data_IF_585980351584
#
_entry.id   IF_585980351584
#
_cell.length_a   1.000
_cell.length_b   1.000
_cell.length_c   1.000
_cell.angle_alpha   90.00
_cell.angle_beta   90.00
_cell.angle_gamma   90.00
#
_symmetry.space_group_name_H-M   'P 1'
#
loop_
_entity.id
_entity.type
_entity.pdbx_description
1 polymer ?
#
# COMPACT_ATOMS: atom_id res chain seq x y z
N UNK A 1 7.13 5.63 13.05
CA UNK A 1 6.39 5.44 13.44
C UNK A 1 6.23 5.09 14.63
N UNK A 2 6.53 5.97 15.58
CA UNK A 2 6.35 5.20 17.44
C UNK A 2 5.44 6.19 18.01
N UNK A 3 4.56 7.04 17.76
CA UNK A 3 3.34 7.07 19.10
C UNK A 3 1.88 6.42 18.27
N UNK A 4 1.41 6.29 19.09
CA UNK A 4 -0.39 6.04 18.74
C UNK A 4 -0.77 7.84 18.04
N UNK A 5 -0.20 8.57 18.58
CA UNK A 5 -1.46 10.13 18.12
C UNK A 5 -0.55 10.10 16.44
N UNK A 6 0.54 9.44 16.11
CA UNK A 6 0.71 9.71 14.85
C UNK A 6 0.04 8.97 14.24
N UNK A 7 0.01 7.60 14.56
CA UNK A 7 -1.16 6.26 13.62
C UNK A 7 -2.68 6.99 13.81
N UNK A 8 -2.62 7.67 14.48
CA UNK A 8 -4.30 8.43 14.75
C UNK A 8 -4.49 9.72 13.87
N UNK A 9 -3.09 10.78 13.34
CA UNK A 9 -3.38 11.57 12.35
C UNK A 9 -3.54 10.53 10.58
N UNK A 10 -2.87 9.41 10.15
CA UNK A 10 -2.96 9.31 9.65
C UNK A 10 -4.50 8.25 9.26
N UNK A 11 -5.06 8.02 10.04
CA UNK A 11 -6.74 7.01 9.84
C UNK A 11 -7.63 8.00 9.69
N UNK A 12 -8.55 7.27 9.48
CA UNK A 12 -9.96 8.47 9.07
C UNK A 12 -10.89 8.26 10.23
N UNK A 13 -10.85 7.35 11.32
CA UNK A 13 -11.20 7.12 12.52
C UNK A 13 -10.57 6.15 12.94
N UNK A 14 -10.79 5.91 14.40
CA UNK A 14 -10.38 4.94 15.23
C UNK A 14 -11.55 4.51 16.02
N UNK A 15 -11.83 3.58 15.93
CA UNK A 15 -12.62 2.57 16.81
C UNK A 15 -12.24 2.05 17.71
N UNK A 16 -11.98 2.72 19.11
CA UNK A 16 -12.23 2.77 20.52
C UNK A 16 -12.54 1.43 21.02
N UNK A 17 -13.40 0.68 20.91
CA UNK A 17 -14.02 -0.46 21.56
C UNK A 17 -13.86 -1.69 21.24
N UNK A 18 -13.17 -1.65 19.75
CA UNK A 18 -12.56 -2.77 18.29
C UNK A 18 -11.39 -2.53 18.81
N UNK A 19 -10.52 -1.23 18.76
CA UNK A 19 -9.09 -0.91 18.62
C UNK A 19 -8.96 -1.45 16.99
N UNK A 20 -9.84 -1.27 16.37
CA UNK A 20 -9.83 -0.68 14.68
C UNK A 20 -9.45 0.42 13.96
N UNK A 21 -8.33 0.41 13.26
CA UNK A 21 -8.52 1.74 12.38
C UNK A 21 -9.65 1.55 11.03
N UNK A 22 -10.18 2.62 11.10
CA UNK A 22 -10.92 3.16 9.46
C UNK A 22 -10.09 4.29 8.21
N UNK A 23 -9.97 3.13 7.25
CA UNK A 23 -9.59 4.17 5.95
C UNK A 23 -10.57 4.04 4.79
N UNK A 24 -10.76 5.49 4.52
CA UNK A 24 -11.48 5.65 3.56
C UNK A 24 -11.04 5.27 2.28
N UNK A 25 -10.83 4.16 1.64
CA UNK A 25 -9.78 3.99 0.64
C UNK A 25 -10.31 2.73 0.19
N UNK A 26 -10.67 2.35 -1.03
CA UNK A 26 -10.79 1.27 -1.94
C UNK A 26 -10.12 -0.20 -1.61
N UNK A 27 -10.59 -1.12 -1.13
CA UNK A 27 -10.25 -2.19 0.10
C UNK A 27 -9.36 -2.82 -1.24
N UNK A 28 -10.06 -3.57 -2.63
CA UNK A 28 -9.04 -3.73 -3.88
C UNK A 28 -7.67 -3.47 -4.07
N UNK A 29 -7.15 -2.05 -3.70
CA UNK A 29 -5.82 -1.61 -3.51
C UNK A 29 -5.41 -1.83 -2.43
N UNK A 30 -5.91 -1.91 -1.21
CA UNK A 30 -5.14 -2.47 -0.46
C UNK A 30 -4.20 -3.85 0.12
N UNK A 31 -4.93 -4.66 -1.17
CA UNK A 31 -4.04 -6.02 -1.28
C UNK A 31 -2.74 -6.27 -1.56
N UNK A 32 -2.49 -4.76 -2.48
CA UNK A 32 -1.20 -4.58 -2.56
C UNK A 32 -0.28 -4.17 -1.49
N UNK A 33 -0.83 -3.35 -0.75
CA UNK A 33 0.10 -2.73 0.59
C UNK A 33 0.51 -3.74 1.57
N UNK A 34 -1.27 -4.56 2.12
CA UNK A 34 -0.78 -5.84 2.56
C UNK A 34 0.42 -7.05 1.96
N UNK A 35 0.53 -7.13 1.27
CA UNK A 35 1.20 -7.97 -0.33
C UNK A 35 3.05 -7.64 0.29
N UNK A 36 2.93 -6.70 0.09
CA UNK A 36 4.56 -5.94 0.28
C UNK A 36 4.56 -5.55 1.64
N UNK A 37 3.60 -5.57 2.68
CA UNK A 37 3.99 -5.89 4.00
C UNK A 37 4.69 -7.53 4.38
N UNK A 38 3.81 -8.29 3.86
CA UNK A 38 4.26 -9.52 3.88
C UNK A 38 5.48 -9.98 3.02
N UNK A 39 5.91 -9.48 1.81
CA UNK A 39 6.69 -10.53 1.05
C UNK A 39 8.37 -9.11 0.80
N UNK A 40 7.98 -7.89 1.45
CA UNK A 40 8.65 -7.05 1.05
C UNK A 40 8.98 -6.58 -0.33
N UNK A 41 7.95 -7.46 -1.61
CA UNK A 41 7.65 -7.36 -2.82
C UNK A 41 6.58 -6.46 -3.69
N UNK A 42 6.76 -5.50 -4.34
CA UNK A 42 5.01 -5.38 -5.10
C UNK A 42 5.42 -5.40 -6.27
N UNK A 43 4.23 -6.26 -6.34
CA UNK A 43 3.45 -6.93 -7.61
C UNK A 43 2.17 -6.20 -7.78
N UNK A 44 2.44 -5.56 -9.15
CA UNK A 44 1.28 -4.56 -10.30
C UNK A 44 0.23 -5.86 -10.65
N UNK A 45 -0.82 -6.10 -10.00
CA UNK A 45 -1.88 -6.72 -10.63
C UNK A 45 -2.32 -6.32 -12.04
N UNK A 46 -2.80 -6.62 -13.40
CA UNK A 46 -3.06 -6.58 -14.66
C UNK A 46 -4.63 -6.07 -15.13
N UNK A 47 -5.59 -6.20 -13.71
CA UNK A 47 -6.47 -5.54 -13.67
C UNK A 47 -6.74 -4.30 -12.73
N UNK A 48 -5.91 -3.97 -12.25
CA UNK A 48 -5.79 -1.89 -11.53
C UNK A 48 -5.15 -1.37 -12.48
N UNK A 49 -5.78 -0.03 -12.25
CA UNK A 49 -4.36 0.85 -13.00
C UNK A 49 -3.94 1.39 -12.33
N UNK A 50 -2.73 1.36 -12.78
CA UNK A 50 -1.30 1.80 -12.47
C UNK A 50 -1.19 2.98 -11.56
N UNK A 51 -2.18 4.00 -11.67
CA UNK A 51 -1.63 4.66 -11.16
C UNK A 51 -2.75 4.72 -9.79
N UNK A 52 -3.87 4.42 -10.12
CA UNK A 52 -4.28 4.08 -8.55
C UNK A 52 -3.41 3.00 -7.42
N UNK A 53 -2.66 2.33 -8.30
CA UNK A 53 -1.73 1.96 -7.01
C UNK A 53 -0.68 2.84 -7.14
N UNK A 54 -0.16 3.34 -7.59
CA UNK A 54 0.96 4.43 -7.10
C UNK A 54 -0.35 5.63 -6.14
N UNK A 55 -0.71 6.13 -6.26
CA UNK A 55 -1.65 7.02 -5.13
C UNK A 55 -2.18 5.88 -3.70
N UNK A 56 -1.91 5.17 -3.97
CA UNK A 56 -1.97 3.91 -2.99
C UNK A 56 -0.70 4.32 -2.30
N UNK A 57 0.22 3.23 -2.98
CA UNK A 57 2.01 3.55 -2.41
C UNK A 57 2.67 4.76 -1.36
N UNK A 58 1.86 5.78 -2.62
CA UNK A 58 2.22 7.11 -1.69
C UNK A 58 1.76 7.25 -0.84
N UNK A 59 0.53 7.04 -0.55
CA UNK A 59 -0.19 7.21 0.74
C UNK A 59 0.17 6.65 1.89
N UNK A 60 1.22 5.29 1.72
CA UNK A 60 1.07 3.85 2.57
C UNK A 60 3.04 4.62 2.61
N UNK A 61 3.13 5.55 2.40
CA UNK A 61 4.62 6.04 2.04
C UNK A 61 5.60 5.27 1.71
N UNK A 62 5.43 4.07 0.62
CA UNK A 62 6.01 3.40 -0.25
C UNK A 62 6.51 3.70 -1.74
N UNK A 63 7.92 3.52 -1.36
CA UNK A 63 8.53 4.51 -2.99
C UNK A 63 8.97 2.74 -3.82
N UNK A 64 7.97 2.66 -4.77
CA UNK A 64 8.02 1.88 -5.48
C UNK A 64 8.91 0.96 -5.90
N UNK A 65 10.22 1.85 -6.79
CA UNK A 65 11.54 1.99 -7.36
C UNK A 65 12.17 1.03 -6.65
N UNK A 66 12.25 1.00 -5.01
CA UNK A 66 12.82 -0.19 -4.51
C UNK A 66 12.47 -1.82 -4.45
N UNK A 67 10.97 -2.30 -4.63
CA UNK A 67 10.54 -2.84 -4.50
C UNK A 67 9.72 -3.89 -4.87
N UNK A 68 9.47 -2.78 -6.70
CA UNK A 68 9.14 -3.93 -7.42
C UNK A 68 9.31 -5.06 -7.84
N UNK A 69 8.38 -5.88 -7.52
CA UNK A 69 8.89 -8.02 -8.01
C UNK A 69 9.53 -7.51 -9.26
N UNK A 70 10.01 -8.88 -9.35
CA UNK A 70 11.14 -9.09 -10.59
C UNK A 70 9.94 -9.14 -12.35
N UNK A 71 9.05 -9.90 -11.51
CA UNK A 71 8.24 -10.36 -12.38
C UNK A 71 6.92 -8.59 -13.01
N UNK A 72 7.18 -8.15 -12.46
CA UNK A 72 6.63 -6.31 -12.85
C UNK A 72 7.52 -5.69 -13.19
N UNK A 73 8.65 -5.97 -13.54
CA UNK A 73 9.91 -4.86 -14.36
C UNK A 73 9.18 -5.38 -15.58
N UNK A 74 10.19 -3.97 -16.48
CA UNK A 74 9.72 -3.52 -17.95
C UNK A 74 10.65 -5.31 -18.12
N UNK A 75 10.86 -5.96 -19.06
CA UNK A 75 12.11 -6.59 -19.98
C UNK A 75 12.96 -5.80 -20.27
N UNK A 76 14.02 -5.47 -19.86
CA UNK A 76 15.31 -4.92 -20.34
C UNK A 76 15.82 -5.81 -21.41
N UNK A 77 15.31 -6.37 -22.52
CA UNK A 77 15.59 -7.04 -23.57
C UNK A 77 15.49 -6.32 -24.79
N UNK A 78 16.21 -5.29 -24.79
CA UNK A 78 16.74 -4.57 -26.40
C UNK A 78 18.54 -4.61 -26.47
#
# INVERSE_FOLDING_TARGET
MNSTTERLTLADAYFSSTNEYYFERPPSLFHIVYQFYLTGQIHQPSHLCPIDILDELDYWGIVPDSYLAPCCCADDNV
#
